data_IF_078974341385
#
_entry.id   IF_078974341385
#
_cell.length_a   1.000
_cell.length_b   1.000
_cell.length_c   1.000
_cell.angle_alpha   90.00
_cell.angle_beta   90.00
_cell.angle_gamma   90.00
#
_symmetry.space_group_name_H-M   'P 1'
#
loop_
_entity.id
_entity.type
_entity.pdbx_description
1 polymer ?
#
# COMPACT_ATOMS: atom_id res chain seq x y z
N UNK A 1 -4.53 13.36 -16.18
CA UNK A 1 -3.71 12.31 -15.99
C UNK A 1 -3.82 11.67 -14.57
N UNK A 2 -4.76 10.21 -13.94
CA UNK A 2 -4.40 8.89 -14.99
C UNK A 2 -5.53 8.51 -13.89
N UNK A 3 -6.45 7.86 -14.35
CA UNK A 3 -7.40 7.01 -13.94
C UNK A 3 -7.30 5.87 -12.72
N UNK A 4 -7.49 5.80 -11.48
CA UNK A 4 -7.37 4.72 -10.64
C UNK A 4 -8.01 3.98 -11.30
N UNK A 5 -7.46 2.30 -11.84
CA UNK A 5 -8.20 1.25 -12.39
C UNK A 5 -7.44 0.58 -10.55
N UNK A 6 -9.58 0.70 -10.45
CA UNK A 6 -9.67 0.23 -8.83
C UNK A 6 -9.72 -1.13 -9.69
N UNK A 7 -8.90 -1.57 -9.50
CA UNK A 7 -8.47 -3.04 -9.49
C UNK A 7 -9.69 -4.19 -8.38
N UNK A 8 -11.06 -4.00 -8.91
CA UNK A 8 -11.85 -4.83 -7.92
C UNK A 8 -10.80 -6.28 -6.89
N UNK A 9 -10.77 -5.63 -5.72
CA UNK A 9 -10.59 -6.75 -4.93
C UNK A 9 -11.43 -7.69 -4.61
N UNK A 10 -10.99 -9.20 -4.33
CA UNK A 10 -11.88 -9.64 -4.12
C UNK A 10 -11.99 -9.97 -2.28
N UNK A 11 -13.56 -9.81 -2.32
CA UNK A 11 -14.68 -9.29 -1.09
C UNK A 11 -14.16 -10.50 -0.10
N UNK A 12 -13.95 -11.72 -0.11
CA UNK A 12 -13.31 -12.89 0.74
C UNK A 12 -12.07 -12.06 0.81
N UNK A 13 -10.92 -11.88 0.67
CA UNK A 13 -9.48 -11.56 0.93
C UNK A 13 -9.45 -10.22 1.81
N UNK A 14 -10.30 -9.45 1.37
CA UNK A 14 -10.34 -8.24 2.09
C UNK A 14 -11.71 -8.21 3.65
N UNK A 15 -12.43 -9.44 3.94
CA UNK A 15 -12.89 -9.93 4.94
C UNK A 15 -12.03 -10.21 5.68
N UNK A 16 -11.06 -11.01 5.10
CA UNK A 16 -9.85 -12.17 6.12
C UNK A 16 -8.89 -11.01 6.35
N UNK A 17 -8.36 -10.13 5.51
CA UNK A 17 -7.67 -8.99 5.77
C UNK A 17 -8.45 -7.71 7.10
N UNK A 18 -9.58 -7.85 6.81
CA UNK A 18 -10.47 -7.00 7.65
C UNK A 18 -10.47 -7.65 9.55
N UNK A 19 -10.38 -8.87 9.30
CA UNK A 19 -10.37 -9.76 10.32
C UNK A 19 -9.16 -9.79 11.36
N UNK A 20 -8.54 -10.20 10.17
CA UNK A 20 -6.54 -10.21 10.76
C UNK A 20 -6.22 -9.31 11.59
N UNK A 21 -6.78 -7.61 10.61
CA UNK A 21 -5.93 -6.27 10.89
C UNK A 21 -6.69 -5.66 12.04
N UNK A 22 -8.16 -5.73 11.65
CA UNK A 22 -9.17 -4.69 12.18
C UNK A 22 -9.47 -3.59 11.54
N UNK A 23 -8.70 -3.54 10.47
CA UNK A 23 -9.24 -2.01 9.19
C UNK A 23 -10.22 -2.27 8.81
N UNK A 24 -11.13 -1.28 8.51
CA UNK A 24 -12.46 -1.82 7.66
C UNK A 24 -11.92 -1.79 6.43
N UNK A 25 -13.20 -2.48 5.27
CA UNK A 25 -12.53 -2.33 4.17
C UNK A 25 -12.22 -1.28 3.29
N UNK A 26 -12.74 -0.09 3.75
CA UNK A 26 -12.57 1.10 3.47
C UNK A 26 -11.27 1.34 3.49
N UNK A 27 -10.54 1.28 4.39
CA UNK A 27 -9.23 1.74 4.91
C UNK A 27 -8.47 0.44 4.33
N UNK A 28 -8.61 -0.86 3.99
CA UNK A 28 -7.98 -1.75 2.94
C UNK A 28 -7.97 -1.11 1.73
N UNK A 29 -8.97 -0.68 0.96
CA UNK A 29 -8.83 -0.82 0.01
C UNK A 29 -8.09 1.08 -0.71
N UNK A 30 -8.06 2.07 0.50
CA UNK A 30 -7.10 3.08 0.47
C UNK A 30 -5.76 2.54 0.84
N UNK A 31 -5.16 1.77 1.17
CA UNK A 31 -4.08 0.90 1.17
C UNK A 31 -3.43 0.09 0.40
N UNK A 32 -4.63 -0.37 -0.60
CA UNK A 32 -4.06 -1.45 -1.80
C UNK A 32 -4.02 -0.25 -2.64
N UNK A 33 -5.13 0.87 -3.13
CA UNK A 33 -4.49 2.00 -3.65
C UNK A 33 -3.08 2.49 -3.92
N UNK A 34 -2.93 3.04 -2.63
CA UNK A 34 -1.47 3.63 -2.01
C UNK A 34 -0.40 2.70 -2.58
N UNK A 35 -0.70 1.34 -2.30
CA UNK A 35 0.37 0.08 -2.71
C UNK A 35 0.70 0.06 -4.03
N UNK A 36 -0.35 -0.12 -4.43
CA UNK A 36 -0.86 -0.12 -6.04
C UNK A 36 0.27 0.84 -6.77
N UNK A 37 0.31 2.24 -6.21
CA UNK A 37 0.67 3.78 -7.16
C UNK A 37 2.03 3.57 -6.48
N UNK A 38 2.62 2.68 -5.45
CA UNK A 38 4.14 2.07 -5.48
C UNK A 38 5.07 1.09 -6.16
N UNK A 39 4.11 0.13 -5.99
CA UNK A 39 4.41 -1.19 -7.33
C UNK A 39 4.66 -0.60 -8.04
N UNK A 40 5.60 0.18 -8.80
CA UNK A 40 5.55 0.33 -10.67
C UNK A 40 5.87 -0.69 -11.31
N UNK A 41 6.84 -1.38 -10.43
CA UNK A 41 7.38 -3.36 -10.92
C UNK A 41 6.16 -4.09 -11.38
N UNK A 42 5.02 -3.83 -10.70
CA UNK A 42 3.86 -4.55 -10.74
C UNK A 42 4.38 -6.07 -10.12
N UNK A 43 5.37 -6.24 -9.48
CA UNK A 43 5.85 -7.45 -8.98
C UNK A 43 5.38 -8.08 -7.31
N UNK A 44 4.04 -7.52 -7.15
CA UNK A 44 3.35 -8.05 -6.56
C UNK A 44 3.70 -8.15 -4.98
N UNK A 45 4.69 -7.27 -4.66
CA UNK A 45 5.59 -6.22 -3.50
C UNK A 45 6.46 -5.37 -3.43
N UNK A 46 6.77 -4.91 -2.75
CA UNK A 46 7.46 -3.33 -2.38
C UNK A 46 8.56 -3.54 -2.06
N UNK A 47 9.97 -3.20 -2.42
CA UNK A 47 11.11 -2.75 -2.18
C UNK A 47 11.28 -1.57 -1.16
N UNK A 48 12.19 -2.04 -0.86
CA UNK A 48 12.62 -0.76 0.17
C UNK A 48 13.16 0.43 -0.89
N UNK A 49 13.44 1.02 -1.86
CA UNK A 49 13.62 1.85 -2.83
C UNK A 49 11.92 2.37 -2.98
N UNK A 50 10.91 1.41 -3.48
CA UNK A 50 9.57 1.93 -3.47
C UNK A 50 9.07 2.73 -2.27
N UNK A 51 8.93 2.51 -1.10
CA UNK A 51 9.10 3.41 -0.26
C UNK A 51 9.76 4.22 0.38
N UNK A 52 11.06 4.98 -0.58
CA UNK A 52 11.10 6.15 -0.83
C UNK A 52 10.94 6.96 -1.72
N UNK A 53 10.15 6.73 -3.04
CA UNK A 53 9.16 7.05 -3.61
C UNK A 53 8.25 8.12 -2.73
N UNK A 54 7.81 7.91 -1.71
CA UNK A 54 7.02 8.43 0.11
C UNK A 54 8.09 9.75 0.41
N UNK A 55 8.17 10.71 -0.29
CA UNK A 55 8.49 12.39 -0.29
C UNK A 55 8.93 12.28 1.84
N UNK A 56 7.23 12.08 2.08
CA UNK A 56 7.99 12.32 3.73
C UNK A 56 8.05 11.33 4.45
N UNK A 57 8.24 10.31 3.79
CA UNK A 57 9.32 8.91 4.48
C UNK A 57 10.67 9.34 4.08
N UNK A 58 11.33 9.59 2.80
CA UNK A 58 12.45 9.68 2.78
C UNK A 58 13.12 11.15 3.51
N UNK A 59 12.34 11.90 3.85
CA UNK A 59 13.05 12.83 4.96
C UNK A 59 12.96 12.86 5.98
N UNK A 60 12.03 11.51 6.76
CA UNK A 60 11.78 11.13 8.15
C UNK A 60 13.05 10.49 8.94
N UNK A 61 13.47 11.24 9.96
CA UNK A 61 15.09 10.70 10.62
C UNK A 61 14.61 9.63 10.75
N UNK A 62 13.52 8.61 11.31
CA UNK A 62 13.41 7.20 11.44
C UNK A 62 12.73 6.48 10.38
N UNK A 63 12.87 6.95 9.19
CA UNK A 63 12.53 6.51 7.60
C UNK A 63 13.47 4.91 7.52
N UNK A 64 14.26 4.88 7.72
CA UNK A 64 14.75 3.90 7.44
C UNK A 64 14.91 2.68 8.66
N UNK A 65 14.21 2.90 10.20
CA UNK A 65 13.41 2.49 10.68
C UNK A 65 12.22 1.99 10.86
N UNK A 66 11.48 2.63 9.88
CA UNK A 66 10.18 2.86 9.68
C UNK A 66 10.25 1.59 8.61
N UNK A 67 11.17 1.74 7.37
CA UNK A 67 10.98 -0.06 6.50
C UNK A 67 11.87 -0.82 6.79
N UNK A 68 12.40 -0.90 7.84
CA UNK A 68 13.41 -2.24 8.03
C UNK A 68 12.94 -3.36 8.83
#
# INVERSE_FOLDING_TARGET
MGGSSSKILDPEEVADISTETGFTPKQIHRLYNRYSALDRSHAGYLQRQDFLLIPELAINPLGDRIIN
#
